data_IF_271678854046
#
_entry.id   IF_271678854046
#
_cell.length_a   1.000
_cell.length_b   1.000
_cell.length_c   1.000
_cell.angle_alpha   90.00
_cell.angle_beta   90.00
_cell.angle_gamma   90.00
#
_symmetry.space_group_name_H-M   'P 1'
#
loop_
_entity.id
_entity.type
_entity.pdbx_description
1 polymer ?
#
# COMPACT_ATOMS: atom_id res chain seq x y z
N UNK A 1 82.86 29.08 -23.24
CA UNK A 1 82.25 28.14 -23.33
C UNK A 1 81.12 27.86 -22.08
N UNK A 2 79.80 28.44 -22.95
CA UNK A 2 78.79 28.29 -21.68
C UNK A 2 77.54 27.04 -22.29
N UNK A 3 77.54 26.26 -20.80
CA UNK A 3 76.92 25.11 -21.33
C UNK A 3 75.17 25.66 -21.01
N UNK A 4 74.17 25.22 -21.87
CA UNK A 4 72.73 25.73 -21.41
C UNK A 4 72.51 24.43 -21.06
N UNK A 5 72.22 24.48 -19.66
CA UNK A 5 70.86 23.11 -19.52
C UNK A 5 69.26 23.53 -19.78
N UNK A 6 68.74 22.54 -21.10
CA UNK A 6 67.43 22.68 -21.27
C UNK A 6 66.99 21.58 -20.67
N UNK A 7 65.96 22.22 -19.01
CA UNK A 7 64.91 21.55 -18.33
C UNK A 7 64.01 20.83 -18.86
N UNK A 8 63.70 20.02 -19.35
CA UNK A 8 62.50 19.10 -19.92
C UNK A 8 61.22 19.02 -18.70
N UNK A 9 60.29 19.82 -18.63
CA UNK A 9 58.78 19.89 -17.93
C UNK A 9 58.08 18.96 -18.42
N UNK A 10 58.05 17.63 -18.06
CA UNK A 10 57.07 16.27 -18.25
C UNK A 10 55.97 17.01 -17.75
N UNK A 11 55.05 17.49 -18.20
CA UNK A 11 53.30 17.61 -17.74
C UNK A 11 52.57 16.21 -17.29
N UNK A 12 52.49 15.80 -15.61
CA UNK A 12 51.61 14.41 -16.35
C UNK A 12 50.06 15.00 -16.13
N UNK A 13 49.54 14.66 -17.07
CA UNK A 13 47.97 14.74 -17.12
C UNK A 13 47.47 14.11 -16.93
N UNK A 14 46.75 14.23 -15.71
CA UNK A 14 46.26 13.32 -14.59
C UNK A 14 44.31 13.19 -15.32
N UNK A 15 44.32 12.35 -15.90
CA UNK A 15 42.67 12.21 -16.62
C UNK A 15 42.00 11.47 -15.29
N UNK A 16 41.59 12.48 -14.68
CA UNK A 16 40.19 12.26 -13.51
C UNK A 16 38.87 11.89 -14.35
N UNK A 17 39.24 10.08 -14.56
CA UNK A 17 37.71 9.51 -15.02
C UNK A 17 36.98 9.59 -14.07
N UNK A 18 35.69 10.77 -14.63
CA UNK A 18 34.42 10.85 -13.69
C UNK A 18 33.95 9.53 -13.44
N UNK A 19 33.72 9.01 -12.57
CA UNK A 19 32.95 7.94 -11.72
C UNK A 19 31.17 8.48 -12.26
N UNK A 20 30.41 8.00 -13.61
CA UNK A 20 29.30 8.93 -13.57
C UNK A 20 29.03 7.59 -12.02
N UNK A 21 28.31 7.91 -10.87
CA UNK A 21 27.69 6.99 -9.76
C UNK A 21 26.12 7.04 -10.62
N UNK A 22 25.98 5.88 -11.26
CA UNK A 22 24.98 4.87 -11.53
C UNK A 22 23.97 5.26 -10.71
N UNK A 23 22.80 5.72 -10.67
CA UNK A 23 22.03 5.70 -9.66
C UNK A 23 21.21 4.97 -8.99
N UNK A 24 20.86 4.65 -7.86
CA UNK A 24 20.23 3.84 -7.13
C UNK A 24 19.30 3.03 -7.72
N UNK A 25 18.68 1.90 -7.49
CA UNK A 25 17.69 1.45 -8.37
C UNK A 25 16.48 2.12 -7.37
N UNK A 26 15.72 2.55 -7.68
CA UNK A 26 14.18 2.80 -6.59
C UNK A 26 13.47 1.93 -6.09
N UNK A 27 13.83 1.65 -4.79
CA UNK A 27 13.31 1.40 -3.92
C UNK A 27 11.77 0.90 -4.36
N UNK A 28 10.65 -0.31 -4.11
CA UNK A 28 9.61 -0.07 -4.57
C UNK A 28 8.92 -0.18 -3.23
N UNK A 29 9.45 -0.41 -2.66
CA UNK A 29 8.24 0.22 -0.82
C UNK A 29 9.44 1.09 -0.09
N UNK A 30 8.25 1.49 0.70
CA UNK A 30 8.27 3.01 1.39
C UNK A 30 8.22 3.04 2.34
N UNK A 31 8.47 3.54 4.08
CA UNK A 31 8.23 3.38 4.73
C UNK A 31 7.51 4.65 5.56
N UNK A 32 6.32 4.97 6.13
CA UNK A 32 6.12 5.89 6.73
C UNK A 32 5.99 5.69 8.24
N UNK A 33 5.90 6.35 9.31
CA UNK A 33 5.58 6.31 10.82
C UNK A 33 5.08 7.30 10.86
N UNK A 34 3.66 7.66 11.49
CA UNK A 34 2.81 8.39 11.71
C UNK A 34 2.36 8.53 13.69
N UNK A 35 3.19 9.25 14.23
CA UNK A 35 2.73 9.85 15.59
C UNK A 35 1.13 9.91 15.75
N UNK A 36 0.41 9.59 16.38
CA UNK A 36 -0.93 10.27 16.88
C UNK A 36 -0.79 11.29 17.99
N UNK A 37 -0.80 12.44 17.39
CA UNK A 37 -0.27 14.32 18.37
C UNK A 37 -1.07 14.37 19.91
N UNK A 38 -2.28 13.08 19.82
CA UNK A 38 -2.75 13.00 20.94
C UNK A 38 -2.96 12.13 22.11
N UNK A 39 -2.66 11.35 21.55
CA UNK A 39 -2.00 9.56 21.80
C UNK A 39 -0.76 9.14 21.95
N UNK A 40 -0.20 10.31 21.75
CA UNK A 40 1.19 9.45 21.18
C UNK A 40 1.82 7.96 20.32
N UNK A 41 0.68 7.11 19.97
CA UNK A 41 0.51 5.97 19.88
C UNK A 41 1.09 6.04 18.34
N UNK A 42 2.04 5.16 17.94
CA UNK A 42 3.22 5.06 16.39
C UNK A 42 2.11 4.07 15.68
N UNK A 43 1.82 4.38 14.48
CA UNK A 43 1.81 3.46 13.04
C UNK A 43 2.60 3.73 12.38
N UNK A 44 3.26 2.51 11.76
CA UNK A 44 4.36 2.39 10.92
C UNK A 44 3.34 1.39 9.75
N UNK A 45 3.97 2.22 8.59
CA UNK A 45 3.37 1.63 7.37
C UNK A 45 4.35 1.71 6.34
N UNK A 46 4.30 0.46 5.61
CA UNK A 46 5.17 -0.26 4.81
C UNK A 46 4.64 0.09 3.33
N UNK A 47 4.54 0.68 2.45
CA UNK A 47 3.75 0.64 1.41
C UNK A 47 4.30 1.14 -0.06
N UNK A 48 3.94 0.61 -0.89
CA UNK A 48 4.24 0.94 -2.60
C UNK A 48 3.68 1.83 -3.31
N UNK A 49 4.10 2.82 -3.04
CA UNK A 49 3.76 3.89 -3.74
C UNK A 49 4.92 4.97 -4.69
N UNK A 50 4.96 5.87 -5.59
CA UNK A 50 5.32 6.63 -6.58
C UNK A 50 5.61 7.92 -6.10
N UNK A 51 6.29 8.50 -5.97
CA UNK A 51 6.72 9.69 -5.53
C UNK A 51 7.00 10.79 -6.86
N UNK A 52 6.44 11.72 -6.94
CA UNK A 52 6.44 12.46 -8.16
C UNK A 52 6.55 14.16 -7.75
N UNK A 53 7.66 14.03 -7.00
CA UNK A 53 8.83 15.49 -6.66
C UNK A 53 8.07 15.12 -5.14
N UNK A 54 7.36 16.34 -4.67
CA UNK A 54 7.19 16.23 -3.35
C UNK A 54 5.52 15.30 -2.82
N UNK A 55 4.92 15.06 -3.90
CA UNK A 55 3.61 14.43 -3.90
C UNK A 55 3.79 12.76 -4.14
N UNK A 56 3.11 12.30 -3.44
CA UNK A 56 2.94 10.76 -3.21
C UNK A 56 1.56 10.29 -3.84
N UNK A 57 1.75 9.41 -4.74
CA UNK A 57 0.64 8.96 -5.99
C UNK A 57 0.79 7.05 -6.18
N UNK A 58 -0.24 6.61 -6.08
CA UNK A 58 -0.38 5.69 -6.65
C UNK A 58 -0.40 6.10 -8.01
N UNK A 59 0.00 4.95 -9.05
CA UNK A 59 -0.40 5.30 -10.33
C UNK A 59 -0.91 4.86 -11.15
N UNK A 60 -2.28 4.46 -10.03
CA UNK A 60 -3.49 4.14 -10.72
C UNK A 60 -4.81 4.13 -9.45
N UNK A 61 -5.61 5.15 -10.11
CA UNK A 61 -6.47 5.16 -9.40
C UNK A 61 -6.10 5.65 -8.08
N UNK A 62 -4.94 6.35 -7.46
CA UNK A 62 -4.46 6.11 -6.30
C UNK A 62 -4.61 5.20 -4.92
N UNK A 63 -4.53 4.18 -5.80
CA UNK A 63 -4.54 2.85 -4.85
C UNK A 63 -3.41 2.12 -5.05
N UNK A 64 -2.82 1.66 -3.46
CA UNK A 64 -1.48 1.13 -3.47
C UNK A 64 -1.17 0.46 -2.03
N UNK A 65 -0.58 -1.19 -2.14
CA UNK A 65 -0.48 -1.70 -1.22
C UNK A 65 -0.06 -1.30 0.46
N UNK A 66 -0.31 -1.79 1.11
CA UNK A 66 0.15 -1.80 2.65
C UNK A 66 0.36 -2.55 3.46
N UNK A 67 1.53 -2.60 4.52
CA UNK A 67 0.94 -3.39 5.27
C UNK A 67 1.35 -2.35 6.30
N UNK A 68 0.41 -2.64 7.41
CA UNK A 68 0.76 -1.34 8.44
C UNK A 68 0.84 -2.34 10.04
N UNK A 69 1.99 -1.74 11.03
CA UNK A 69 1.86 -2.05 12.36
C UNK A 69 0.82 -0.94 12.61
N UNK A 70 -0.16 -1.04 13.24
CA UNK A 70 -1.32 0.12 13.89
C UNK A 70 -1.11 -0.57 15.30
N UNK A 71 -0.70 0.67 16.01
CA UNK A 71 -0.98 0.46 17.80
C UNK A 71 -2.47 0.27 18.60
N UNK A 72 -3.35 0.17 17.54
CA UNK A 72 -4.47 -0.10 18.09
C UNK A 72 -5.10 -1.68 17.72
N UNK A 73 -5.10 -2.07 15.88
CA UNK A 73 -5.52 -2.64 15.55
C UNK A 73 -4.56 -3.83 15.07
N UNK A 74 -3.04 -3.98 15.52
CA UNK A 74 -2.08 -4.87 15.10
C UNK A 74 -1.98 -4.75 13.84
N UNK A 75 -1.68 -5.53 13.27
CA UNK A 75 -1.15 -6.28 12.16
C UNK A 75 -2.56 -5.64 11.15
N UNK A 76 -2.20 -4.94 10.12
CA UNK A 76 -3.40 -4.64 8.96
C UNK A 76 -2.41 -5.25 7.27
N UNK A 77 -3.19 -6.02 6.45
CA UNK A 77 -2.64 -5.96 5.48
C UNK A 77 -3.73 -5.49 4.35
N UNK A 78 -3.71 -4.88 2.98
CA UNK A 78 -4.48 -4.48 2.21
C UNK A 78 -4.25 -3.64 0.93
N UNK A 79 -4.80 -2.34 0.97
CA UNK A 79 -4.40 -1.18 -0.02
C UNK A 79 -5.19 -0.22 0.73
N UNK A 80 -4.86 0.81 0.02
CA UNK A 80 -5.02 2.19 1.11
C UNK A 80 -5.20 3.00 -0.27
N UNK A 81 -5.92 4.20 -0.58
CA UNK A 81 -5.49 5.24 -1.12
C UNK A 81 -5.05 6.50 -0.15
N UNK A 82 -4.04 6.76 -0.53
CA UNK A 82 -3.63 8.24 -0.04
C UNK A 82 -3.47 9.18 -0.66
N UNK A 83 -2.28 10.19 -0.02
CA UNK A 83 -2.16 11.84 -0.81
C UNK A 83 -3.23 12.71 -0.40
N UNK A 84 -3.36 13.73 -1.28
CA UNK A 84 -4.39 14.55 -1.20
C UNK A 84 -5.59 14.26 -1.30
N UNK A 85 -6.02 13.58 -2.03
CA UNK A 85 -7.29 12.94 -2.73
C UNK A 85 -7.42 11.66 -2.54
N UNK A 86 -7.94 11.39 -1.22
CA UNK A 86 -8.72 9.96 -0.83
C UNK A 86 -9.86 9.40 -1.64
N UNK A 87 -9.98 8.49 -2.60
CA UNK A 87 -10.83 7.34 -3.05
C UNK A 87 -11.62 6.48 -2.26
N UNK A 88 -12.42 6.08 -2.37
CA UNK A 88 -13.29 4.86 -2.09
C UNK A 88 -12.35 3.42 -2.88
N UNK A 89 -11.56 2.98 -1.97
CA UNK A 89 -11.16 1.62 -2.12
C UNK A 89 -11.93 0.80 -2.69
N UNK A 90 -13.10 0.66 -2.16
CA UNK A 90 -14.19 -0.71 -2.97
C UNK A 90 -13.12 -2.14 -2.12
N UNK A 91 -13.80 -3.23 -2.61
CA UNK A 91 -13.54 -4.54 -2.59
C UNK A 91 -12.38 -4.68 -3.19
N UNK A 92 -11.90 -5.53 -3.12
CA UNK A 92 -10.40 -5.91 -3.67
C UNK A 92 -9.94 -7.15 -3.78
N UNK A 93 -9.35 -7.70 -5.15
CA UNK A 93 -9.22 -8.43 -5.80
C UNK A 93 -7.20 -8.58 -5.65
N UNK A 94 -6.73 -9.21 -4.50
CA UNK A 94 -5.50 -9.55 -4.42
C UNK A 94 -5.12 -10.72 -4.83
N UNK A 95 -3.77 -10.86 -5.77
CA UNK A 95 -2.59 -12.22 -5.66
C UNK A 95 -1.53 -11.91 -5.34
N UNK A 96 -0.97 -12.89 -5.15
CA UNK A 96 0.58 -12.53 -4.84
C UNK A 96 1.45 -13.85 -5.79
N UNK A 97 2.21 -13.53 -6.73
CA UNK A 97 2.61 -14.33 -8.00
C UNK A 97 1.74 -15.21 -8.38
N UNK A 98 1.14 -16.54 -8.57
CA UNK A 98 0.56 -17.40 -9.18
C UNK A 98 -0.74 -17.95 -8.18
N UNK A 99 -0.60 -17.86 -7.03
CA UNK A 99 -1.15 -17.95 -5.85
C UNK A 99 -2.73 -17.53 -6.33
N UNK A 100 -4.15 -18.95 -5.98
CA UNK A 100 -5.32 -17.94 -5.77
C UNK A 100 -5.63 -17.06 -5.37
N UNK A 101 -6.61 -16.71 -6.20
CA UNK A 101 -6.62 -14.59 -5.67
C UNK A 101 -7.29 -14.66 -4.32
N UNK A 102 -7.61 -13.80 -3.45
CA UNK A 102 -7.98 -13.68 -2.56
C UNK A 102 -8.89 -12.16 -3.11
N UNK A 103 -10.19 -12.72 -1.89
CA UNK A 103 -11.20 -10.67 -2.05
C UNK A 103 -10.70 -10.26 -0.90
N UNK A 104 -10.51 -8.91 -0.80
CA UNK A 104 -10.95 -8.25 0.76
C UNK A 104 -11.72 -7.31 0.27
N UNK A 105 -13.26 -7.52 0.74
CA UNK A 105 -14.35 -6.26 1.27
C UNK A 105 -13.92 -5.24 2.33
N UNK A 106 -14.14 -4.18 1.60
CA UNK A 106 -14.10 -2.80 2.23
C UNK A 106 -15.05 -3.03 3.82
N UNK A 107 -16.02 -3.84 3.27
CA UNK A 107 -17.43 -3.84 4.56
C UNK A 107 -16.56 -4.50 5.69
N UNK A 108 -15.54 -5.12 5.38
CA UNK A 108 -14.64 -5.79 6.47
C UNK A 108 -13.74 -5.67 7.11
N UNK A 109 -13.60 -4.29 6.71
CA UNK A 109 -12.57 -3.28 7.36
C UNK A 109 -12.21 -3.13 9.21
N UNK A 110 -11.56 -3.63 9.74
CA UNK A 110 -11.41 -4.11 11.21
C UNK A 110 -11.86 -1.98 11.37
N UNK A 111 -13.25 -2.14 12.28
CA UNK A 111 -13.48 -1.21 12.90
C UNK A 111 -12.44 -0.81 13.93
N UNK A 112 -12.77 0.72 14.59
CA UNK A 112 -12.19 0.98 15.79
C UNK A 112 -13.38 0.70 16.35
N UNK A 113 -12.18 -0.28 18.03
CA UNK A 113 -12.96 -0.81 18.59
C UNK A 113 -14.06 0.21 19.73
N UNK A 114 -13.52 1.64 20.11
CA UNK A 114 -13.77 2.29 20.11
C UNK A 114 -15.28 3.34 19.93
N UNK A 115 -15.75 2.87 18.65
CA UNK A 115 -16.47 3.04 18.30
C UNK A 115 -17.78 2.55 18.73
N UNK A 116 -18.97 3.49 19.60
CA UNK A 116 -19.47 3.23 20.44
C UNK A 116 -20.98 2.04 19.33
N UNK A 117 -20.99 1.09 19.96
CA UNK A 117 -22.38 0.66 18.89
C UNK A 117 -23.27 1.08 18.97
N UNK A 118 -24.27 1.60 17.85
CA UNK A 118 -25.31 2.25 17.94
C UNK A 118 -26.20 1.24 18.18
N UNK A 119 -26.94 2.07 19.52
CA UNK A 119 -27.58 1.44 20.25
C UNK A 119 -28.92 0.94 19.70
N UNK A 120 -29.20 -0.36 20.15
CA UNK A 120 -30.30 -0.94 19.50
C UNK A 120 -31.41 -0.17 19.69
N UNK A 121 -32.02 -0.04 18.83
CA UNK A 121 -33.68 0.42 18.38
C UNK A 121 -34.31 -0.36 18.85
N UNK A 122 -34.99 -0.17 20.53
CA UNK A 122 -36.25 -1.03 20.54
C UNK A 122 -37.61 -0.52 20.58
N UNK A 123 -38.50 -1.36 19.67
CA UNK A 123 -39.81 -0.55 19.60
C UNK A 123 -40.95 -1.80 20.72
N UNK A 124 -40.37 -2.81 21.25
CA UNK A 124 -40.87 -4.13 22.11
C UNK A 124 -41.58 -4.84 21.52
N UNK A 125 -41.15 -5.24 20.28
CA UNK A 125 -41.29 -6.51 19.33
C UNK A 125 -40.00 -6.83 18.99
N UNK A 126 -39.17 -8.23 19.23
CA UNK A 126 -37.91 -8.51 19.22
C UNK A 126 -38.02 -8.77 17.86
N UNK A 127 -39.04 -9.44 17.10
CA UNK A 127 -39.13 -9.82 15.54
C UNK A 127 -38.58 -8.25 14.82
N UNK A 128 -39.51 -7.26 15.45
CA UNK A 128 -39.23 -5.94 14.17
C UNK A 128 -37.52 -5.26 14.93
N UNK A 129 -37.12 -5.31 16.08
CA UNK A 129 -36.33 -5.22 16.74
C UNK A 129 -35.05 -5.32 16.04
N UNK A 130 -34.92 -6.50 16.10
CA UNK A 130 -34.09 -7.70 15.12
C UNK A 130 -34.23 -7.25 13.94
N UNK A 131 -35.07 -7.10 12.65
CA UNK A 131 -34.90 -6.79 11.10
C UNK A 131 -34.62 -5.07 11.18
N UNK A 132 -35.00 -4.11 12.50
CA UNK A 132 -33.89 -2.73 12.07
C UNK A 132 -32.73 -3.15 12.51
N UNK A 133 -32.35 -4.03 13.72
CA UNK A 133 -30.63 -4.44 13.54
C UNK A 133 -30.15 -4.74 12.26
N UNK A 134 -30.90 -5.34 11.53
CA UNK A 134 -30.18 -6.34 10.31
C UNK A 134 -30.08 -5.39 9.32
N UNK A 135 -31.35 -4.68 8.99
CA UNK A 135 -30.86 -3.51 8.37
C UNK A 135 -30.21 -2.11 8.84
N UNK A 136 -30.20 -2.18 10.08
CA UNK A 136 -29.07 -0.64 9.82
C UNK A 136 -27.51 -1.30 9.67
N UNK A 137 -27.37 -2.77 10.30
CA UNK A 137 -26.12 -3.12 10.18
C UNK A 137 -25.63 -3.07 8.34
N UNK A 138 -26.47 -3.80 7.52
CA UNK A 138 -26.64 -3.78 6.46
C UNK A 138 -26.26 -2.32 5.56
N UNK A 139 -27.35 -1.23 5.95
CA UNK A 139 -26.56 -0.02 5.35
C UNK A 139 -25.84 0.30 6.22
N UNK A 140 -24.91 0.25 7.06
CA UNK A 140 -23.58 0.53 7.55
C UNK A 140 -22.21 0.03 7.09
N UNK A 141 -22.74 -1.47 6.57
CA UNK A 141 -21.80 -2.08 6.00
C UNK A 141 -21.41 -1.28 4.26
N UNK A 142 -22.21 -1.46 3.85
CA UNK A 142 -22.90 -0.84 2.45
C UNK A 142 -22.00 0.42 2.67
N UNK A 143 -22.38 1.65 3.68
CA UNK A 143 -21.71 2.48 3.70
C UNK A 143 -20.23 2.99 3.84
N UNK A 144 -19.73 1.95 4.77
CA UNK A 144 -18.33 1.53 4.95
C UNK A 144 -18.04 1.29 3.84
N UNK A 145 -18.48 0.07 2.73
CA UNK A 145 -17.91 -0.21 1.35
C UNK A 145 -17.56 0.44 0.64
N UNK A 146 -18.71 1.86 0.34
CA UNK A 146 -18.77 3.02 -0.62
C UNK A 146 -17.91 3.93 0.08
N UNK A 147 -17.29 3.81 1.46
CA UNK A 147 -16.53 5.66 1.62
C UNK A 147 -15.52 5.32 2.08
N UNK A 148 -15.15 3.90 2.29
CA UNK A 148 -13.57 3.34 2.89
C UNK A 148 -12.56 3.36 2.13
N UNK A 149 -11.69 4.45 2.21
CA UNK A 149 -10.54 4.74 1.59
C UNK A 149 -9.23 3.85 2.24
N UNK A 150 -9.44 2.75 2.71
CA UNK A 150 -8.22 1.29 2.65
C UNK A 150 -9.18 -0.07 2.70
N UNK A 151 -9.12 -0.65 2.16
CA UNK A 151 -9.60 -2.20 2.30
C UNK A 151 -8.44 -3.02 2.65
N UNK A 152 -8.45 -3.50 3.92
CA UNK A 152 -7.73 -3.60 4.88
C UNK A 152 -8.18 -5.09 5.72
N UNK A 153 -6.77 -6.22 6.21
CA UNK A 153 -7.53 -7.55 6.73
C UNK A 153 -6.63 -6.93 8.14
N UNK A 154 -7.40 -7.73 9.29
CA UNK A 154 -6.17 -8.14 10.37
C UNK A 154 -6.34 -9.19 10.68
N UNK A 155 -5.64 -9.85 12.22
CA UNK A 155 -5.57 -11.04 12.46
C UNK A 155 -5.06 -12.19 11.80
N UNK A 156 -5.51 -13.22 11.87
CA UNK A 156 -5.16 -14.22 11.33
C UNK A 156 -5.10 -14.16 9.49
N UNK A 157 -6.31 -13.46 8.89
CA UNK A 157 -6.11 -13.27 7.58
C UNK A 157 -4.86 -12.44 7.24
N UNK A 158 -4.94 -11.33 8.04
CA UNK A 158 -3.25 -10.36 7.89
C UNK A 158 -2.49 -11.54 7.97
N UNK A 159 -2.27 -12.08 8.54
CA UNK A 159 -1.26 -13.26 9.18
C UNK A 159 -0.38 -13.86 7.75
N UNK A 160 -1.71 -14.62 7.33
CA UNK A 160 -1.72 -15.49 6.47
C UNK A 160 -1.11 -14.83 4.99
N UNK A 161 -1.49 -13.27 4.51
CA UNK A 161 -1.25 -12.14 3.62
C UNK A 161 0.07 -12.29 3.69
N UNK A 162 0.46 -11.66 4.30
CA UNK A 162 1.78 -11.20 5.34
C UNK A 162 2.88 -12.69 4.53
N UNK A 163 2.29 -13.81 5.30
CA UNK A 163 3.59 -14.78 4.72
C UNK A 163 3.59 -15.04 3.39
N UNK A 164 2.05 -15.28 2.80
CA UNK A 164 1.94 -14.87 1.12
C UNK A 164 3.45 -14.36 0.70
N UNK A 165 3.01 -12.61 1.05
CA UNK A 165 4.22 -11.70 -0.29
C UNK A 165 5.34 -12.55 0.71
N UNK A 166 5.58 -12.31 1.72
CA UNK A 166 7.07 -12.83 1.99
C UNK A 166 7.84 -14.23 1.42
N UNK A 167 6.65 -14.96 1.24
CA UNK A 167 7.48 -16.08 0.15
C UNK A 167 7.36 -15.86 -1.13
N UNK A 168 6.64 -14.64 -1.41
CA UNK A 168 6.33 -13.80 -2.86
C UNK A 168 7.24 -13.42 -3.81
N UNK A 169 7.40 -13.12 -5.04
CA UNK A 169 8.11 -12.11 -5.70
C UNK A 169 7.35 -11.05 -6.17
N UNK A 170 6.01 -11.07 -6.21
CA UNK A 170 5.44 -10.40 -6.93
C UNK A 170 3.59 -10.10 -6.53
N UNK A 171 3.55 -8.63 -6.42
CA UNK A 171 2.06 -8.35 -5.69
C UNK A 171 1.27 -8.25 -6.91
N UNK A 172 -0.08 -8.53 -7.16
CA UNK A 172 -0.83 -7.86 -8.09
C UNK A 172 -2.45 -7.71 -7.22
N UNK A 173 -3.30 -6.50 -7.52
CA UNK A 173 -4.15 -6.44 -7.23
C UNK A 173 -5.16 -6.02 -7.93
N UNK A 174 -6.15 -5.69 -7.93
CA UNK A 174 -7.25 -4.73 -8.70
C UNK A 174 -8.46 -4.08 -7.61
N UNK A 175 -9.30 -3.50 -7.85
CA UNK A 175 -10.77 -3.23 -7.56
C UNK A 175 -11.75 -4.41 -7.85
N UNK A 176 -12.51 -4.85 -7.14
CA UNK A 176 -13.12 -5.90 -7.61
C UNK A 176 -14.35 -5.75 -8.72
N UNK A 177 -14.88 -4.66 -8.32
CA UNK A 177 -15.70 -3.78 -9.34
C UNK A 177 -15.23 -2.59 -9.70
N UNK A 178 -14.20 -2.94 -10.76
CA UNK A 178 -14.05 -2.08 -11.87
C UNK A 178 -15.44 -1.41 -12.15
N UNK A 179 -16.56 -0.60 -11.73
CA UNK A 179 -17.93 -0.16 -12.64
C UNK A 179 -18.06 -0.76 -13.92
N UNK A 180 -18.87 -1.06 -14.44
CA UNK A 180 -19.23 -0.53 -15.90
C UNK A 180 -20.19 0.39 -15.80
N UNK A 181 -20.17 0.88 -15.11
CA UNK A 181 -21.08 2.46 -14.15
C UNK A 181 -20.56 3.61 -15.83
N UNK A 182 -19.77 3.30 -16.50
CA UNK A 182 -19.17 4.73 -17.29
C UNK A 182 -19.18 4.03 -18.91
N UNK A 183 -19.40 2.87 -19.03
CA UNK A 183 -19.74 2.32 -20.57
C UNK A 183 -18.54 1.86 -20.97
N UNK A 184 -17.33 2.21 -19.88
CA UNK A 184 -15.92 1.80 -20.73
C UNK A 184 -16.18 -0.06 -20.21
N UNK A 185 -14.89 -0.53 -21.27
CA UNK A 185 -14.80 -2.12 -21.59
C UNK A 185 -14.69 -2.88 -20.24
N UNK A 186 -15.14 -3.62 -19.72
CA UNK A 186 -15.36 -4.22 -18.15
C UNK A 186 -13.94 -5.27 -18.57
N UNK A 187 -12.82 -4.82 -19.53
CA UNK A 187 -11.65 -5.56 -19.26
C UNK A 187 -10.79 -4.25 -18.65
N UNK A 188 -10.84 -2.87 -18.59
CA UNK A 188 -9.88 -2.43 -17.94
C UNK A 188 -9.58 -2.43 -16.72
N UNK A 189 -8.99 -3.39 -16.08
CA UNK A 189 -8.80 -4.06 -15.19
C UNK A 189 -7.58 -2.64 -14.35
N UNK A 190 -7.96 -2.36 -13.41
CA UNK A 190 -7.16 -1.12 -12.72
C UNK A 190 -6.09 -2.38 -12.03
N UNK A 191 -4.69 -2.84 -12.55
CA UNK A 191 -4.04 -3.08 -12.06
C UNK A 191 -2.66 -1.80 -11.65
N UNK A 192 -2.66 -2.13 -10.21
CA UNK A 192 -1.16 -1.14 -9.51
C UNK A 192 -0.14 -2.00 -10.20
N UNK A 193 0.61 -1.43 -10.55
CA UNK A 193 1.87 -1.93 -10.98
C UNK A 193 2.96 -0.51 -11.34
N UNK A 194 4.26 -0.91 -11.34
CA UNK A 194 4.85 -0.11 -12.35
C UNK A 194 4.83 0.56 -13.60
N UNK A 195 4.27 1.41 -13.78
CA UNK A 195 3.46 1.84 -15.33
C UNK A 195 5.07 2.35 -16.08
N UNK A 196 4.97 1.07 -17.01
CA UNK A 196 6.17 1.47 -17.80
C UNK A 196 5.14 1.79 -19.24
N UNK A 197 6.24 2.23 -20.60
CA UNK A 197 5.54 2.36 -21.78
C UNK A 197 5.12 1.04 -22.35
N UNK A 198 5.23 0.00 -21.66
CA UNK A 198 5.29 -1.14 -21.73
C UNK A 198 4.45 -1.97 -20.99
N UNK A 199 3.11 -1.22 -20.81
CA UNK A 199 2.16 -2.05 -19.54
C UNK A 199 2.14 -1.62 -18.07
N UNK A 200 1.48 -2.53 -17.26
CA UNK A 200 1.36 -2.55 -15.71
C UNK A 200 2.53 -3.67 -15.76
N UNK A 201 3.37 -2.98 -14.86
CA UNK A 201 4.30 -4.51 -14.20
C UNK A 201 3.61 -5.05 -12.80
N UNK A 202 3.71 -6.05 -11.82
CA UNK A 202 3.43 -6.63 -10.69
C UNK A 202 4.59 -5.88 -9.95
N UNK A 203 4.08 -5.37 -8.36
CA UNK A 203 4.53 -5.26 -7.99
C UNK A 203 5.55 -5.97 -7.32
N UNK A 204 6.92 -5.34 -6.91
CA UNK A 204 8.26 -6.44 -6.45
C UNK A 204 7.65 -6.82 -5.01
N UNK A 205 7.85 -7.70 -4.67
CA UNK A 205 7.61 -8.12 -3.16
C UNK A 205 9.60 -8.12 -2.70
N UNK A 206 10.33 -7.27 -3.03
CA UNK A 206 12.00 -7.27 -2.91
C UNK A 206 12.71 -7.07 -1.61
N UNK A 207 14.09 -6.97 -1.35
CA UNK A 207 14.65 -6.24 -0.35
C UNK A 207 14.42 -5.32 0.56
N UNK A 208 13.33 -4.56 -0.37
CA UNK A 208 13.59 -2.65 -0.13
C UNK A 208 11.70 -3.10 1.10
N UNK A 209 10.72 -4.32 0.23
CA UNK A 209 9.43 -4.45 1.49
C UNK A 209 9.92 -5.55 2.37
N UNK A 210 11.39 -6.28 3.07
CA UNK A 210 11.49 -6.73 3.57
C UNK A 210 12.02 -5.95 4.92
N UNK A 211 13.28 -4.84 4.06
CA UNK A 211 13.69 -4.18 4.96
C UNK A 211 12.41 -3.08 6.04
N UNK A 212 11.51 -2.77 4.97
CA UNK A 212 10.55 -2.56 5.62
C UNK A 212 9.62 -2.82 6.32
N UNK A 213 9.43 -4.55 6.31
CA UNK A 213 8.88 -4.75 7.29
C UNK A 213 9.70 -4.63 9.02
N UNK A 214 10.77 -4.86 8.58
CA UNK A 214 11.96 -5.00 9.98
C UNK A 214 11.53 -3.89 10.45
N UNK A 215 11.65 -2.82 9.92
CA UNK A 215 12.08 -1.39 10.19
C UNK A 215 10.59 -1.02 11.20
N UNK A 216 9.38 -1.59 10.84
CA UNK A 216 8.17 -1.47 11.26
C UNK A 216 7.85 -2.17 12.36
N UNK A 217 8.87 -3.42 12.86
CA UNK A 217 8.49 -4.56 13.83
C UNK A 217 7.76 -4.80 13.43
N UNK A 218 8.09 -5.68 12.07
CA UNK A 218 6.63 -6.37 11.98
C UNK A 218 7.68 -8.09 11.58
N UNK A 219 7.63 -8.92 12.16
CA UNK A 219 8.17 -10.10 11.82
C UNK A 219 8.49 -10.70 10.31
N UNK A 220 9.60 -10.67 10.20
CA UNK A 220 9.85 -11.46 8.41
C UNK A 220 9.99 -13.02 8.31
N UNK A 221 10.53 -13.74 9.07
CA UNK A 221 10.17 -14.81 9.54
C UNK A 221 10.65 -15.41 10.63
#
# INVERSE_FOLDING_TARGET
MRIVLLAACIGLVTLSAAVVAKKAPREAWAITQVIDPITGASTCVVAAYDKIGRVEFSRFGYLYPIVENNARLGLLVGVSSGGKFRVPTGDILWRVDSNPYRELKAADNPGDANTPPIPPYKTGNDAADKAVADAMALTQRMTVGMTATSTVVSGPKAGEMLREMLAGRSLIFRQAQAAPAYGLPSSQTYRVGQFTNEGLKPIPLDDSFRRGLAACGIPTG
#
